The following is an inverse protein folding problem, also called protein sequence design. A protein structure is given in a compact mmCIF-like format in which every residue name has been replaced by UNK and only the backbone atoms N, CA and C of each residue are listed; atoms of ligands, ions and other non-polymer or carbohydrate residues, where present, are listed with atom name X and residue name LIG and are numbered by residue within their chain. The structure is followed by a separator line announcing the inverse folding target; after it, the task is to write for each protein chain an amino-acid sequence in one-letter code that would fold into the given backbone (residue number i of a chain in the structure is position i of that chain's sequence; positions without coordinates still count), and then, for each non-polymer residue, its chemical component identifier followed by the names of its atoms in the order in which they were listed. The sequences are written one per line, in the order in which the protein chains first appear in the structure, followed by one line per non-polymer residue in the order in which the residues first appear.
data_IF_496742868511
#
_entry.id   IF_496742868511
#
_cell.length_a   1.000
_cell.length_b   1.000
_cell.length_c   1.000
_cell.angle_alpha   90.00
_cell.angle_beta   90.00
_cell.angle_gamma   90.00
#
_symmetry.space_group_name_H-M   'P 1'
#
loop_
_entity.id
_entity.type
_entity.pdbx_description
1 polymer ?
2 polymer ?
3 non-polymer ?
4 non-polymer ?
5 non-polymer ?
6 water ?
#
# COMPACT_ATOMS: atom_id res chain seq x y z
N UNK A 1 -0.70 -15.12 -19.64
CA UNK A 1 0.41 -15.21 -18.67
C UNK A 1 1.73 -15.36 -19.41
N UNK A 2 2.45 -14.24 -19.52
CA UNK A 2 3.80 -14.21 -20.10
C UNK A 2 4.76 -15.10 -19.30
N UNK A 3 4.44 -15.35 -18.00
CA UNK A 3 5.32 -16.11 -17.10
C UNK A 3 4.79 -17.54 -16.97
N UNK A 4 3.79 -17.87 -17.78
CA UNK A 4 3.13 -19.18 -17.68
C UNK A 4 4.07 -20.36 -17.90
N UNK A 5 5.11 -20.17 -18.73
CA UNK A 5 6.04 -21.27 -19.00
C UNK A 5 7.22 -21.38 -18.02
N UNK A 6 7.35 -20.45 -17.03
CA UNK A 6 8.46 -20.50 -16.12
C UNK A 6 8.03 -21.18 -14.81
N UNK A 7 8.94 -21.96 -14.23
CA UNK A 7 8.68 -22.67 -12.94
C UNK A 7 8.41 -21.64 -11.82
N UNK A 8 7.46 -21.95 -10.92
CA UNK A 8 7.21 -21.10 -9.75
C UNK A 8 8.51 -20.77 -9.02
N UNK A 9 9.34 -21.78 -8.75
CA UNK A 9 10.51 -21.53 -7.95
C UNK A 9 11.45 -20.57 -8.67
N UNK A 10 11.55 -20.71 -10.00
CA UNK A 10 12.42 -19.83 -10.83
C UNK A 10 11.90 -18.38 -10.81
N UNK A 11 10.58 -18.22 -10.88
CA UNK A 11 9.97 -16.86 -10.79
C UNK A 11 10.36 -16.23 -9.43
N UNK A 12 10.26 -17.00 -8.35
CA UNK A 12 10.58 -16.45 -7.03
C UNK A 12 12.08 -16.07 -6.99
N UNK A 13 12.95 -16.98 -7.43
CA UNK A 13 14.40 -16.73 -7.49
C UNK A 13 14.68 -15.44 -8.28
N UNK A 14 14.05 -15.29 -9.45
CA UNK A 14 14.24 -14.12 -10.32
C UNK A 14 13.65 -12.87 -9.68
N UNK A 15 12.54 -13.01 -8.94
CA UNK A 15 12.04 -11.84 -8.20
C UNK A 15 13.11 -11.32 -7.22
N UNK A 16 13.79 -12.25 -6.54
CA UNK A 16 14.82 -11.89 -5.56
C UNK A 16 16.01 -11.22 -6.26
N UNK A 17 16.39 -11.74 -7.41
CA UNK A 17 17.48 -11.12 -8.23
C UNK A 17 17.09 -9.71 -8.68
N UNK A 18 15.84 -9.58 -9.17
CA UNK A 18 15.34 -8.34 -9.65
C UNK A 18 15.38 -7.29 -8.53
N UNK A 19 15.01 -7.71 -7.33
CA UNK A 19 15.09 -6.82 -6.16
C UNK A 19 16.54 -6.35 -5.94
N UNK A 20 17.50 -7.27 -6.00
CA UNK A 20 18.91 -6.85 -5.80
C UNK A 20 19.38 -5.86 -6.88
N UNK A 21 18.86 -5.98 -8.10
CA UNK A 21 19.18 -5.15 -9.23
C UNK A 21 18.35 -3.87 -9.29
N UNK A 22 17.41 -3.69 -8.34
CA UNK A 22 16.47 -2.56 -8.30
C UNK A 22 15.65 -2.50 -9.61
N UNK A 23 15.28 -3.67 -10.14
CA UNK A 23 14.44 -3.81 -11.30
C UNK A 23 13.03 -4.17 -10.85
N UNK A 24 12.30 -3.18 -10.33
CA UNK A 24 11.08 -3.48 -9.60
C UNK A 24 9.95 -3.89 -10.56
N UNK A 25 9.91 -3.34 -11.77
CA UNK A 25 8.91 -3.72 -12.71
C UNK A 25 9.06 -5.22 -13.03
N UNK A 26 10.29 -5.65 -13.29
CA UNK A 26 10.56 -7.09 -13.47
C UNK A 26 10.15 -7.89 -12.21
N UNK A 27 10.52 -7.39 -11.04
CA UNK A 27 10.22 -8.06 -9.76
C UNK A 27 8.70 -8.27 -9.65
N UNK A 28 7.92 -7.24 -10.04
CA UNK A 28 6.47 -7.32 -9.95
C UNK A 28 5.92 -8.34 -10.95
N UNK A 29 6.43 -8.32 -12.17
CA UNK A 29 5.98 -9.25 -13.18
C UNK A 29 6.31 -10.70 -12.79
N UNK A 30 7.47 -10.95 -12.21
CA UNK A 30 7.80 -12.29 -11.77
C UNK A 30 6.85 -12.73 -10.63
N UNK A 31 6.57 -11.83 -9.68
CA UNK A 31 5.70 -12.21 -8.57
C UNK A 31 4.25 -12.39 -9.04
N UNK A 32 3.79 -11.57 -9.98
CA UNK A 32 2.49 -11.77 -10.63
C UNK A 32 2.43 -13.20 -11.20
N UNK A 33 3.49 -13.58 -11.92
CA UNK A 33 3.60 -14.93 -12.50
C UNK A 33 3.52 -16.01 -11.44
N UNK A 34 4.22 -15.80 -10.32
CA UNK A 34 4.23 -16.77 -9.22
C UNK A 34 2.80 -16.91 -8.64
N UNK A 35 2.13 -15.79 -8.40
CA UNK A 35 0.77 -15.82 -7.87
C UNK A 35 -0.12 -16.63 -8.82
N UNK A 36 0.00 -16.37 -10.11
CA UNK A 36 -0.89 -16.98 -11.12
C UNK A 36 -0.65 -18.49 -11.25
N UNK A 37 0.39 -19.05 -10.62
CA UNK A 37 0.55 -20.50 -10.49
C UNK A 37 -0.57 -21.12 -9.65
N UNK A 38 -1.22 -20.28 -8.83
CA UNK A 38 -2.43 -20.71 -8.10
C UNK A 38 -2.17 -21.26 -6.72
N UNK A 39 -0.92 -21.43 -6.33
CA UNK A 39 -0.62 -21.88 -4.98
C UNK A 39 -0.65 -20.67 -4.03
N UNK A 40 -0.93 -20.91 -2.75
CA UNK A 40 -0.86 -19.87 -1.73
C UNK A 40 0.61 -19.39 -1.61
N UNK A 41 0.81 -18.15 -1.14
CA UNK A 41 2.15 -17.59 -0.95
C UNK A 41 2.60 -17.77 0.49
N UNK A 42 3.88 -18.06 0.67
CA UNK A 42 4.51 -18.04 1.99
C UNK A 42 4.68 -16.60 2.49
N UNK A 43 5.07 -16.44 3.76
CA UNK A 43 5.37 -15.13 4.31
C UNK A 43 6.39 -14.36 3.47
N UNK A 44 7.52 -14.98 3.16
CA UNK A 44 8.55 -14.30 2.37
C UNK A 44 8.01 -13.90 1.01
N UNK A 45 7.23 -14.80 0.38
CA UNK A 45 6.67 -14.56 -0.98
C UNK A 45 5.65 -13.41 -0.97
N UNK A 46 4.84 -13.32 0.08
CA UNK A 46 3.92 -12.19 0.23
C UNK A 46 4.69 -10.89 0.31
N UNK A 47 5.79 -10.90 1.08
CA UNK A 47 6.60 -9.70 1.24
C UNK A 47 7.23 -9.32 -0.11
N UNK A 48 7.66 -10.30 -0.93
CA UNK A 48 8.24 -9.96 -2.23
C UNK A 48 7.19 -9.32 -3.14
N UNK A 49 5.99 -9.89 -3.12
CA UNK A 49 4.87 -9.36 -3.91
C UNK A 49 4.64 -7.89 -3.55
N UNK A 50 4.49 -7.64 -2.22
CA UNK A 50 4.17 -6.31 -1.75
C UNK A 50 5.29 -5.32 -2.08
N UNK A 51 6.54 -5.68 -1.76
CA UNK A 51 7.67 -4.79 -2.05
C UNK A 51 7.70 -4.45 -3.55
N UNK A 52 7.49 -5.46 -4.40
CA UNK A 52 7.65 -5.18 -5.82
C UNK A 52 6.64 -4.14 -6.25
N UNK A 53 5.35 -4.39 -5.98
CA UNK A 53 4.34 -3.49 -6.48
C UNK A 53 4.39 -2.13 -5.77
N UNK A 54 4.83 -2.11 -4.51
CA UNK A 54 4.94 -0.89 -3.76
C UNK A 54 5.96 0.04 -4.43
N UNK A 55 7.06 -0.53 -4.91
CA UNK A 55 8.09 0.21 -5.57
C UNK A 55 7.59 0.71 -6.93
N UNK A 56 6.88 -0.13 -7.68
CA UNK A 56 6.36 0.28 -8.97
C UNK A 56 5.36 1.44 -8.80
N UNK A 57 4.36 1.24 -7.94
CA UNK A 57 3.32 2.23 -7.80
C UNK A 57 3.88 3.50 -7.16
N UNK A 58 4.94 3.35 -6.37
CA UNK A 58 5.58 4.49 -5.76
C UNK A 58 6.16 5.49 -6.74
N UNK A 59 6.90 4.99 -7.73
CA UNK A 59 7.37 5.80 -8.86
C UNK A 59 6.23 6.52 -9.58
N UNK A 60 5.10 5.84 -9.80
CA UNK A 60 4.00 6.39 -10.54
C UNK A 60 3.31 7.48 -9.70
N UNK A 61 3.18 7.25 -8.38
CA UNK A 61 2.56 8.22 -7.47
C UNK A 61 3.41 9.50 -7.43
N UNK A 62 4.73 9.36 -7.33
CA UNK A 62 5.61 10.48 -7.25
C UNK A 62 5.52 11.26 -8.56
N UNK A 63 5.53 10.57 -9.70
CA UNK A 63 5.39 11.21 -11.03
C UNK A 63 4.04 11.93 -11.16
N UNK A 64 2.95 11.26 -10.76
CA UNK A 64 1.60 11.82 -10.83
C UNK A 64 1.56 13.15 -10.06
N UNK A 65 2.15 13.19 -8.86
CA UNK A 65 2.07 14.39 -8.02
C UNK A 65 2.83 15.56 -8.67
N UNK A 66 4.01 15.29 -9.25
CA UNK A 66 4.75 16.31 -9.99
C UNK A 66 3.87 16.90 -11.08
N UNK A 67 3.25 16.04 -11.89
CA UNK A 67 2.47 16.44 -13.04
C UNK A 67 1.19 17.15 -12.61
N UNK A 68 0.55 16.66 -11.55
CA UNK A 68 -0.64 17.25 -11.04
C UNK A 68 -0.35 18.69 -10.58
N UNK A 69 0.76 18.89 -9.90
CA UNK A 69 1.17 20.18 -9.38
C UNK A 69 1.39 21.18 -10.54
N UNK A 70 2.07 20.73 -11.58
CA UNK A 70 2.28 21.56 -12.77
C UNK A 70 0.93 21.95 -13.39
N UNK A 71 0.05 20.96 -13.56
CA UNK A 71 -1.25 21.15 -14.16
C UNK A 71 -2.05 22.20 -13.36
N UNK A 72 -2.01 22.07 -12.04
CA UNK A 72 -2.78 22.97 -11.18
C UNK A 72 -2.26 24.41 -11.33
N UNK A 73 -0.94 24.59 -11.37
CA UNK A 73 -0.29 25.88 -11.64
C UNK A 73 -0.74 26.44 -13.00
N UNK A 74 -0.77 25.59 -14.03
CA UNK A 74 -1.15 26.01 -15.39
C UNK A 74 -2.58 26.54 -15.42
N UNK A 75 -3.42 26.18 -14.43
CA UNK A 75 -4.83 26.62 -14.35
C UNK A 75 -5.01 27.75 -13.32
N UNK A 76 -3.92 28.34 -12.81
CA UNK A 76 -3.98 29.53 -11.92
C UNK A 76 -4.30 30.78 -12.77
N UNK A 77 -4.63 31.88 -12.09
CA UNK A 77 -5.02 33.19 -12.73
C UNK A 77 -3.75 34.01 -13.04
N UNK A 78 -3.37 34.03 -14.32
CA UNK A 78 -2.14 34.70 -14.79
C UNK A 78 -1.18 33.74 -15.48
N UNK A 79 -1.51 32.43 -15.49
CA UNK A 79 -0.72 31.38 -16.16
C UNK A 79 -1.06 31.37 -17.66
N UNK A 80 -0.05 31.21 -18.52
CA UNK A 80 -0.20 31.24 -19.99
C UNK A 80 -0.68 29.86 -20.46
N UNK A 81 -1.64 29.84 -21.41
CA UNK A 81 -2.24 28.60 -21.96
C UNK A 81 -1.13 27.81 -22.65
N UNK A 82 -0.76 26.67 -22.08
CA UNK A 82 0.33 25.84 -22.60
C UNK A 82 -0.24 24.75 -23.53
N UNK A 83 -1.58 24.70 -23.65
CA UNK A 83 -2.27 23.69 -24.47
C UNK A 83 -2.61 22.44 -23.67
N UNK A 84 -2.99 21.32 -24.33
CA UNK A 84 -3.49 20.14 -23.62
C UNK A 84 -2.44 19.16 -23.09
N UNK A 85 -1.15 19.45 -23.31
CA UNK A 85 -0.09 18.45 -23.11
C UNK A 85 0.04 18.07 -21.64
N UNK A 86 0.00 19.04 -20.74
CA UNK A 86 0.20 18.74 -19.34
C UNK A 86 -0.88 17.78 -18.87
N UNK A 87 -2.13 18.15 -19.15
CA UNK A 87 -3.28 17.29 -18.84
C UNK A 87 -3.13 15.90 -19.50
N UNK A 88 -2.81 15.85 -20.79
CA UNK A 88 -2.67 14.59 -21.52
C UNK A 88 -1.65 13.67 -20.83
N UNK A 89 -0.51 14.26 -20.45
CA UNK A 89 0.57 13.45 -19.92
C UNK A 89 0.25 13.05 -18.47
N UNK A 90 -0.35 13.97 -17.69
CA UNK A 90 -0.80 13.56 -16.33
C UNK A 90 -1.82 12.40 -16.45
N UNK A 91 -2.73 12.48 -17.43
CA UNK A 91 -3.72 11.41 -17.70
C UNK A 91 -3.01 10.09 -18.05
N UNK A 92 -1.93 10.17 -18.83
CA UNK A 92 -1.20 8.97 -19.30
C UNK A 92 -0.64 8.24 -18.07
N UNK A 93 0.00 9.01 -17.20
CA UNK A 93 0.62 8.48 -16.00
C UNK A 93 -0.44 7.96 -15.03
N UNK A 94 -1.53 8.72 -14.88
CA UNK A 94 -2.62 8.34 -14.05
C UNK A 94 -3.21 7.00 -14.50
N UNK A 95 -3.41 6.85 -15.81
CA UNK A 95 -4.00 5.64 -16.33
C UNK A 95 -3.07 4.43 -16.06
N UNK A 96 -1.75 4.60 -16.20
CA UNK A 96 -0.81 3.53 -15.94
C UNK A 96 -0.82 3.14 -14.44
N UNK A 97 -0.90 4.16 -13.58
CA UNK A 97 -1.02 3.96 -12.12
C UNK A 97 -2.27 3.13 -11.79
N UNK A 98 -3.39 3.52 -12.40
CA UNK A 98 -4.65 2.85 -12.19
C UNK A 98 -4.55 1.41 -12.68
N UNK A 99 -3.84 1.16 -13.79
CA UNK A 99 -3.65 -0.18 -14.28
C UNK A 99 -2.90 -1.08 -13.31
N UNK A 100 -1.84 -0.54 -12.71
CA UNK A 100 -1.06 -1.24 -11.72
C UNK A 100 -1.93 -1.59 -10.49
N UNK A 101 -2.69 -0.60 -10.00
CA UNK A 101 -3.60 -0.84 -8.88
C UNK A 101 -4.63 -1.93 -9.22
N UNK A 102 -5.22 -1.86 -10.42
CA UNK A 102 -6.23 -2.87 -10.86
C UNK A 102 -5.60 -4.26 -10.95
N UNK A 103 -4.34 -4.31 -11.40
CA UNK A 103 -3.60 -5.56 -11.51
C UNK A 103 -3.45 -6.21 -10.12
N UNK A 104 -3.00 -5.41 -9.15
CA UNK A 104 -2.82 -5.90 -7.82
C UNK A 104 -4.17 -6.34 -7.20
N UNK A 105 -5.20 -5.50 -7.33
CA UNK A 105 -6.53 -5.84 -6.80
C UNK A 105 -7.05 -7.12 -7.43
N UNK A 106 -6.77 -7.26 -8.73
CA UNK A 106 -7.11 -8.49 -9.48
C UNK A 106 -6.46 -9.75 -8.90
N UNK A 107 -5.19 -9.68 -8.51
CA UNK A 107 -4.52 -10.82 -7.91
C UNK A 107 -5.14 -11.12 -6.55
N UNK A 108 -5.42 -10.07 -5.78
CA UNK A 108 -5.98 -10.26 -4.43
C UNK A 108 -7.37 -10.92 -4.56
N UNK A 109 -8.13 -10.51 -5.57
CA UNK A 109 -9.52 -11.03 -5.75
C UNK A 109 -9.55 -12.40 -6.47
N UNK A 110 -8.49 -12.71 -7.23
CA UNK A 110 -8.39 -13.95 -8.02
C UNK A 110 -7.03 -14.64 -7.81
N UNK A 111 -6.78 -15.33 -6.69
CA UNK A 111 -7.72 -15.72 -5.67
C UNK A 111 -7.03 -15.69 -4.30
N UNK A 112 -6.13 -14.71 -4.11
CA UNK A 112 -5.30 -14.68 -2.91
C UNK A 112 -6.16 -14.54 -1.64
N UNK A 113 -7.09 -13.59 -1.61
CA UNK A 113 -7.82 -13.34 -0.37
C UNK A 113 -8.71 -14.54 -0.03
N UNK A 114 -9.42 -15.11 -1.00
CA UNK A 114 -10.38 -16.13 -0.64
C UNK A 114 -9.70 -17.40 -0.12
N UNK A 115 -8.42 -17.66 -0.46
CA UNK A 115 -7.75 -18.84 0.01
C UNK A 115 -6.95 -18.58 1.29
N UNK A 116 -6.89 -17.32 1.76
CA UNK A 116 -6.08 -16.98 2.92
C UNK A 116 -6.93 -17.15 4.20
N UNK A 117 -6.60 -18.16 4.99
CA UNK A 117 -7.33 -18.43 6.27
C UNK A 117 -6.57 -18.03 7.51
N UNK A 118 -5.23 -18.02 7.47
CA UNK A 118 -4.47 -17.64 8.63
C UNK A 118 -4.51 -16.13 8.75
N UNK A 119 -4.47 -15.65 9.99
CA UNK A 119 -4.56 -14.22 10.27
C UNK A 119 -3.43 -13.47 9.55
N UNK A 120 -2.20 -14.01 9.56
CA UNK A 120 -1.06 -13.28 9.03
C UNK A 120 -1.19 -13.12 7.50
N UNK A 121 -1.73 -14.12 6.80
CA UNK A 121 -1.95 -13.94 5.40
C UNK A 121 -3.16 -13.05 5.11
N UNK A 122 -4.30 -13.31 5.78
CA UNK A 122 -5.53 -12.66 5.42
C UNK A 122 -5.44 -11.16 5.74
N UNK A 123 -4.82 -10.83 6.88
CA UNK A 123 -4.65 -9.43 7.25
C UNK A 123 -3.70 -8.74 6.25
N UNK A 124 -2.64 -9.44 5.85
CA UNK A 124 -1.67 -8.88 4.90
C UNK A 124 -2.38 -8.48 3.61
N UNK A 125 -3.20 -9.40 3.07
CA UNK A 125 -3.81 -9.20 1.76
C UNK A 125 -4.90 -8.13 1.85
N UNK A 126 -5.67 -8.12 2.95
CA UNK A 126 -6.72 -7.14 3.07
C UNK A 126 -6.12 -5.74 3.26
N UNK A 127 -5.00 -5.65 3.99
CA UNK A 127 -4.27 -4.39 4.08
C UNK A 127 -3.85 -3.92 2.67
N UNK A 128 -3.30 -4.85 1.88
CA UNK A 128 -2.90 -4.50 0.51
C UNK A 128 -4.13 -3.99 -0.26
N UNK A 129 -5.28 -4.67 -0.10
CA UNK A 129 -6.47 -4.27 -0.81
C UNK A 129 -6.84 -2.83 -0.45
N UNK A 130 -6.79 -2.51 0.84
CA UNK A 130 -7.03 -1.13 1.29
C UNK A 130 -6.03 -0.16 0.71
N UNK A 131 -4.77 -0.55 0.70
CA UNK A 131 -3.70 0.31 0.20
C UNK A 131 -3.91 0.65 -1.28
N UNK A 132 -4.25 -0.34 -2.12
CA UNK A 132 -4.31 -0.09 -3.58
C UNK A 132 -5.60 0.69 -3.90
N UNK A 133 -6.69 0.46 -3.18
CA UNK A 133 -7.86 1.34 -3.26
C UNK A 133 -7.49 2.76 -2.84
N UNK A 134 -6.70 2.90 -1.77
CA UNK A 134 -6.22 4.23 -1.35
C UNK A 134 -5.44 4.92 -2.47
N UNK A 135 -4.56 4.20 -3.18
CA UNK A 135 -3.79 4.81 -4.26
C UNK A 135 -4.75 5.21 -5.38
N UNK A 136 -5.78 4.39 -5.64
CA UNK A 136 -6.76 4.85 -6.59
C UNK A 136 -7.45 6.12 -6.11
N UNK A 137 -7.77 6.19 -4.83
CA UNK A 137 -8.50 7.32 -4.27
C UNK A 137 -7.68 8.61 -4.42
N UNK A 138 -6.35 8.49 -4.33
CA UNK A 138 -5.48 9.68 -4.36
C UNK A 138 -5.68 10.41 -5.70
N UNK A 139 -5.96 9.67 -6.77
CA UNK A 139 -6.08 10.27 -8.11
C UNK A 139 -7.54 10.37 -8.58
N UNK A 140 -8.50 9.89 -7.77
CA UNK A 140 -9.91 9.82 -8.18
C UNK A 140 -10.57 11.20 -8.03
N UNK A 141 -11.38 11.58 -9.03
CA UNK A 141 -12.09 12.86 -9.04
C UNK A 141 -13.51 12.71 -9.58
N UNK A 142 -13.90 11.50 -9.98
CA UNK A 142 -15.16 11.24 -10.67
C UNK A 142 -16.28 10.84 -9.70
N UNK A 143 -17.37 10.35 -10.30
CA UNK A 143 -18.56 9.94 -9.56
C UNK A 143 -18.28 8.59 -8.87
N UNK A 144 -17.11 7.99 -9.08
CA UNK A 144 -16.72 6.73 -8.42
C UNK A 144 -15.83 7.00 -7.20
N UNK A 145 -15.42 8.26 -6.95
CA UNK A 145 -14.47 8.55 -5.86
C UNK A 145 -15.02 8.03 -4.50
N UNK A 146 -16.30 8.24 -4.27
CA UNK A 146 -16.87 7.85 -2.98
C UNK A 146 -16.81 6.32 -2.81
N UNK A 147 -17.11 5.57 -3.88
CA UNK A 147 -17.15 4.12 -3.81
C UNK A 147 -15.72 3.59 -3.66
N UNK A 148 -14.75 4.23 -4.32
CA UNK A 148 -13.33 3.81 -4.17
C UNK A 148 -12.92 3.96 -2.70
N UNK A 149 -13.23 5.12 -2.12
CA UNK A 149 -12.90 5.42 -0.74
C UNK A 149 -13.54 4.36 0.16
N UNK A 150 -14.81 4.06 -0.12
CA UNK A 150 -15.53 3.13 0.74
C UNK A 150 -14.93 1.71 0.59
N UNK A 151 -14.43 1.40 -0.60
CA UNK A 151 -13.77 0.11 -0.82
C UNK A 151 -12.49 0.03 0.02
N UNK A 152 -11.67 1.10 0.01
CA UNK A 152 -10.48 1.14 0.85
C UNK A 152 -10.90 0.92 2.32
N UNK A 153 -11.85 1.72 2.80
CA UNK A 153 -12.26 1.63 4.23
C UNK A 153 -12.72 0.20 4.59
N UNK A 154 -13.54 -0.38 3.75
CA UNK A 154 -14.08 -1.68 3.99
C UNK A 154 -12.97 -2.74 4.15
N UNK A 155 -11.98 -2.69 3.26
CA UNK A 155 -10.89 -3.65 3.29
C UNK A 155 -10.05 -3.44 4.56
N UNK A 156 -9.73 -2.17 4.84
CA UNK A 156 -8.97 -1.84 6.04
C UNK A 156 -9.69 -2.29 7.29
N UNK A 157 -11.01 -2.07 7.33
CA UNK A 157 -11.82 -2.37 8.52
C UNK A 157 -11.86 -3.89 8.78
N UNK A 158 -11.98 -4.71 7.71
CA UNK A 158 -12.06 -6.16 7.88
C UNK A 158 -10.70 -6.64 8.42
N UNK A 159 -9.62 -6.07 7.86
CA UNK A 159 -8.27 -6.38 8.29
C UNK A 159 -8.10 -6.00 9.76
N UNK A 160 -8.57 -4.79 10.12
CA UNK A 160 -8.42 -4.33 11.52
C UNK A 160 -9.14 -5.30 12.47
N UNK A 161 -10.37 -5.68 12.08
CA UNK A 161 -11.21 -6.54 12.93
C UNK A 161 -10.48 -7.88 13.21
N UNK A 162 -9.89 -8.48 12.16
CA UNK A 162 -9.23 -9.78 12.30
C UNK A 162 -7.97 -9.59 13.14
N UNK A 163 -7.26 -8.49 12.89
CA UNK A 163 -5.97 -8.24 13.51
C UNK A 163 -6.14 -8.06 15.03
N UNK A 164 -7.20 -7.36 15.41
CA UNK A 164 -7.50 -7.14 16.82
C UNK A 164 -7.89 -8.44 17.51
N UNK A 165 -8.58 -9.34 16.81
CA UNK A 165 -9.02 -10.60 17.41
C UNK A 165 -7.87 -11.60 17.47
N UNK A 166 -6.96 -11.61 16.48
CA UNK A 166 -6.10 -12.77 16.24
C UNK A 166 -4.60 -12.47 16.44
N UNK A 167 -4.19 -11.22 16.62
CA UNK A 167 -2.77 -10.87 16.65
C UNK A 167 -2.51 -10.05 17.89
N UNK A 168 -1.29 -10.12 18.47
CA UNK A 168 -0.94 -9.25 19.57
C UNK A 168 -0.73 -7.83 19.06
N UNK A 169 -0.87 -6.84 19.95
CA UNK A 169 -0.77 -5.44 19.58
C UNK A 169 0.58 -5.01 19.00
N UNK A 170 1.63 -5.83 19.22
CA UNK A 170 2.96 -5.53 18.67
C UNK A 170 3.22 -6.17 17.31
N UNK A 171 2.28 -6.98 16.82
CA UNK A 171 2.47 -7.68 15.56
C UNK A 171 2.76 -6.66 14.45
N UNK A 172 3.91 -6.74 13.73
CA UNK A 172 4.28 -5.74 12.74
C UNK A 172 3.25 -5.59 11.62
N UNK A 173 2.56 -6.68 11.26
CA UNK A 173 1.51 -6.55 10.23
C UNK A 173 0.36 -5.70 10.77
N UNK A 174 -0.09 -6.02 11.99
CA UNK A 174 -1.14 -5.27 12.68
C UNK A 174 -0.72 -3.80 12.79
N UNK A 175 0.53 -3.53 13.14
CA UNK A 175 1.00 -2.15 13.32
C UNK A 175 1.00 -1.39 12.00
N UNK A 176 1.47 -2.07 10.95
CA UNK A 176 1.55 -1.50 9.63
C UNK A 176 0.18 -1.19 9.04
N UNK A 177 -0.78 -2.06 9.33
CA UNK A 177 -2.15 -1.85 8.95
C UNK A 177 -2.68 -0.58 9.62
N UNK A 178 -2.46 -0.48 10.92
CA UNK A 178 -3.02 0.65 11.68
C UNK A 178 -2.39 1.95 11.19
N UNK A 179 -1.09 1.94 10.95
CA UNK A 179 -0.41 3.06 10.39
C UNK A 179 -1.13 3.53 9.14
N UNK A 180 -1.30 2.59 8.21
CA UNK A 180 -1.86 2.93 6.91
C UNK A 180 -3.34 3.35 6.99
N UNK A 181 -4.14 2.69 7.84
CA UNK A 181 -5.52 3.05 7.98
C UNK A 181 -5.58 4.45 8.59
N UNK A 182 -4.66 4.76 9.51
CA UNK A 182 -4.67 6.11 10.13
C UNK A 182 -4.41 7.16 9.05
N UNK A 183 -3.47 6.91 8.13
CA UNK A 183 -3.22 7.86 7.02
C UNK A 183 -4.45 7.95 6.10
N UNK A 184 -5.08 6.84 5.78
CA UNK A 184 -6.35 6.84 5.10
C UNK A 184 -7.33 7.81 5.80
N UNK A 185 -7.49 7.69 7.10
CA UNK A 185 -8.43 8.53 7.78
C UNK A 185 -8.02 10.00 7.62
N UNK A 186 -6.73 10.27 7.75
CA UNK A 186 -6.29 11.62 7.86
C UNK A 186 -6.54 12.37 6.55
N UNK A 187 -6.11 11.77 5.44
CA UNK A 187 -6.12 12.53 4.21
C UNK A 187 -7.00 11.96 3.10
N UNK A 188 -7.59 10.78 3.26
CA UNK A 188 -8.54 10.27 2.23
C UNK A 188 -9.97 10.47 2.72
N UNK A 189 -10.23 10.10 3.99
CA UNK A 189 -11.55 10.23 4.59
C UNK A 189 -11.76 11.59 5.24
N UNK A 190 -10.77 12.47 5.25
CA UNK A 190 -10.94 13.81 5.85
C UNK A 190 -11.40 13.65 7.31
N UNK A 191 -10.78 12.68 8.02
CA UNK A 191 -11.10 12.39 9.42
C UNK A 191 -9.84 12.48 10.28
N UNK A 192 -9.21 13.66 10.44
CA UNK A 192 -7.95 13.77 11.17
C UNK A 192 -8.07 13.33 12.64
N UNK A 193 -9.23 13.51 13.25
CA UNK A 193 -9.35 13.12 14.64
C UNK A 193 -9.29 11.60 14.75
N UNK A 194 -9.98 10.92 13.84
CA UNK A 194 -9.95 9.46 13.82
C UNK A 194 -8.52 8.97 13.60
N UNK A 195 -7.82 9.59 12.65
CA UNK A 195 -6.42 9.26 12.33
C UNK A 195 -5.56 9.33 13.59
N UNK A 196 -5.69 10.44 14.33
CA UNK A 196 -4.87 10.69 15.50
C UNK A 196 -5.19 9.67 16.61
N UNK A 197 -6.48 9.43 16.85
CA UNK A 197 -6.95 8.48 17.86
C UNK A 197 -6.43 7.08 17.51
N UNK A 198 -6.55 6.69 16.25
CA UNK A 198 -6.11 5.35 15.92
C UNK A 198 -4.59 5.22 16.14
N UNK A 199 -3.82 6.22 15.72
CA UNK A 199 -2.34 6.14 15.80
C UNK A 199 -1.89 6.11 17.26
N UNK A 200 -2.53 6.93 18.08
CA UNK A 200 -2.21 7.02 19.52
C UNK A 200 -2.52 5.71 20.23
N UNK A 201 -3.75 5.23 20.10
CA UNK A 201 -4.16 4.02 20.73
C UNK A 201 -3.28 2.83 20.28
N UNK A 202 -2.98 2.79 18.98
CA UNK A 202 -2.15 1.71 18.46
C UNK A 202 -0.75 1.75 19.07
N UNK A 203 -0.18 2.96 19.12
CA UNK A 203 1.17 3.16 19.71
C UNK A 203 1.20 2.70 21.18
N UNK A 204 0.21 3.14 21.95
CA UNK A 204 0.15 2.94 23.37
C UNK A 204 -0.07 1.45 23.66
N UNK A 205 -0.90 0.75 22.89
CA UNK A 205 -1.16 -0.63 23.15
C UNK A 205 0.06 -1.50 22.78
N UNK A 206 0.80 -1.10 21.74
CA UNK A 206 2.04 -1.78 21.41
C UNK A 206 3.10 -1.54 22.51
N UNK A 207 3.23 -0.29 22.94
CA UNK A 207 4.20 0.02 24.00
C UNK A 207 4.05 -0.95 25.19
N UNK A 208 2.81 -1.21 25.59
CA UNK A 208 2.53 -1.96 26.80
C UNK A 208 2.74 -3.47 26.60
N UNK A 209 2.93 -3.90 25.34
CA UNK A 209 3.14 -5.32 24.99
C UNK A 209 4.63 -5.61 24.66
N UNK A 210 5.48 -4.57 24.59
CA UNK A 210 6.84 -4.75 24.15
C UNK A 210 7.58 -5.71 25.09
N UNK A 211 7.21 -5.69 26.38
CA UNK A 211 7.90 -6.50 27.40
C UNK A 211 7.88 -8.01 27.06
N UNK A 212 6.92 -8.45 26.21
CA UNK A 212 6.77 -9.87 25.91
C UNK A 212 7.74 -10.36 24.84
N UNK A 213 8.46 -9.43 24.19
CA UNK A 213 9.13 -9.75 22.94
C UNK A 213 10.62 -10.03 23.17
N UNK A 214 11.19 -10.83 22.26
CA UNK A 214 12.63 -10.92 22.03
C UNK A 214 13.21 -9.62 21.49
N UNK A 215 14.54 -9.52 21.56
CA UNK A 215 15.25 -8.38 21.04
C UNK A 215 14.89 -8.16 19.56
N UNK A 216 14.87 -9.24 18.78
CA UNK A 216 14.62 -9.10 17.35
C UNK A 216 13.16 -8.64 17.09
N UNK A 217 12.20 -9.21 17.82
CA UNK A 217 10.81 -8.84 17.62
C UNK A 217 10.60 -7.39 18.06
N UNK A 218 11.29 -7.03 19.14
CA UNK A 218 11.27 -5.67 19.67
C UNK A 218 11.72 -4.66 18.60
N UNK A 219 12.81 -4.96 17.88
CA UNK A 219 13.30 -4.11 16.80
C UNK A 219 12.23 -3.96 15.71
N UNK A 220 11.64 -5.08 15.28
CA UNK A 220 10.63 -5.09 14.21
C UNK A 220 9.43 -4.21 14.60
N UNK A 221 8.95 -4.34 15.83
CA UNK A 221 7.75 -3.61 16.30
C UNK A 221 8.06 -2.11 16.48
N UNK A 222 9.19 -1.80 17.13
CA UNK A 222 9.52 -0.39 17.41
C UNK A 222 9.77 0.40 16.12
N UNK A 223 10.24 -0.26 15.06
CA UNK A 223 10.41 0.41 13.76
C UNK A 223 9.08 1.00 13.29
N UNK A 224 8.01 0.22 13.37
CA UNK A 224 6.76 0.71 12.86
C UNK A 224 6.13 1.67 13.87
N UNK A 225 6.37 1.42 15.15
CA UNK A 225 5.88 2.33 16.15
C UNK A 225 6.44 3.73 15.88
N UNK A 226 7.71 3.82 15.47
CA UNK A 226 8.32 5.11 15.20
C UNK A 226 7.62 5.83 14.05
N UNK A 227 7.13 5.08 13.05
CA UNK A 227 6.35 5.69 11.98
C UNK A 227 5.05 6.33 12.52
N UNK A 228 4.35 5.60 13.40
CA UNK A 228 3.11 6.13 14.05
C UNK A 228 3.47 7.46 14.73
N UNK A 229 4.54 7.42 15.50
CA UNK A 229 5.02 8.62 16.24
C UNK A 229 5.36 9.75 15.26
N UNK A 230 6.01 9.44 14.15
CA UNK A 230 6.38 10.47 13.18
C UNK A 230 5.14 11.22 12.68
N UNK A 231 4.09 10.47 12.34
CA UNK A 231 2.84 11.08 11.86
C UNK A 231 2.18 11.89 12.97
N UNK A 232 2.09 11.32 14.18
CA UNK A 232 1.48 11.99 15.30
C UNK A 232 2.17 13.34 15.55
N UNK A 233 3.51 13.36 15.42
CA UNK A 233 4.31 14.62 15.54
C UNK A 233 3.85 15.66 14.52
N UNK A 234 3.60 15.22 13.27
CA UNK A 234 3.16 16.14 12.22
C UNK A 234 1.71 16.58 12.45
N UNK A 235 0.89 15.72 13.07
CA UNK A 235 -0.56 15.91 13.15
C UNK A 235 -0.98 16.69 14.42
N UNK A 236 -0.13 16.79 15.45
CA UNK A 236 -0.54 17.37 16.77
C UNK A 236 0.47 18.44 17.24
N UNK B 1 3.62 17.57 -2.36
CA UNK B 1 2.68 17.16 -1.28
C UNK B 1 3.52 16.66 -0.11
N UNK B 2 3.18 17.12 1.09
CA UNK B 2 3.68 16.45 2.30
C UNK B 2 3.00 15.08 2.36
N UNK B 3 3.83 14.02 2.25
CA UNK B 3 3.38 12.64 2.35
C UNK B 3 3.65 12.13 3.78
N UNK B 4 2.64 11.53 4.42
CA UNK B 4 2.82 10.95 5.74
C UNK B 4 3.42 9.55 5.62
N UNK B 5 3.90 9.03 6.75
CA UNK B 5 4.52 7.73 6.81
C UNK B 5 3.49 6.63 6.62
N UNK B 7 3.45 2.16 5.60
CA UNK B 7 4.25 0.97 5.72
C UNK B 7 5.10 0.75 4.45
N UNK B 8 6.33 0.29 4.68
CA UNK B 8 7.11 -0.34 3.66
C UNK B 8 7.87 0.68 2.82
N UNK B 9 8.37 0.24 1.63
CA UNK B 9 9.19 1.11 0.78
C UNK B 9 8.55 2.47 0.57
N UNK B 10 9.30 3.52 0.93
CA UNK B 10 8.93 4.89 0.64
C UNK B 10 9.53 5.22 -0.73
N UNK B 11 8.83 4.72 -1.75
CA UNK B 11 9.29 4.58 -3.13
C UNK B 11 8.74 5.73 -3.98
N UNK B 12 7.94 6.60 -3.33
CA UNK B 12 7.31 7.76 -3.96
C UNK B 12 7.97 9.02 -3.38
#
# INVERSE_FOLDING_TARGET
GAMGSMERASLIQKAKLAEQAERYEDMAAFMKGAVEKGEELSCEERNLLSVAYKNVVGGQRAAWRVLSSIEQKSNEEGSEEKGPEVREYREKVETELQGVCDTVLGLLDSHLIKEAGDAESRVFYLKMKGDYYRYLAEVATGDDKKRIIDSARSAYQEAMDISKKEMPPTNPIRLGLALNFSVFHYEIANSPEEAISLAKTTFDEAMADLHTLSEDSYKDSTLIMQLLRDNLTLWTADNAGEEGGEAPQEPQS
KLMFKXEGPDSD
#
